data_IF_519351265867
#
_entry.id   IF_519351265867
#
_cell.length_a   1.000
_cell.length_b   1.000
_cell.length_c   1.000
_cell.angle_alpha   90.00
_cell.angle_beta   90.00
_cell.angle_gamma   90.00
#
_symmetry.space_group_name_H-M   'P 1'
#
loop_
_entity.id
_entity.type
_entity.pdbx_description
1 polymer ?
#
# COMPACT_ATOMS: atom_id res chain seq x y z
N UNK A 1 12.22 25.27 52.98
CA UNK A 1 12.76 24.03 53.05
C UNK A 1 11.06 23.40 52.32
N UNK A 2 10.85 23.91 51.13
CA UNK A 2 9.44 23.51 50.72
C UNK A 2 9.79 21.87 49.61
N UNK A 3 9.19 20.40 49.91
CA UNK A 3 9.32 19.50 49.65
C UNK A 3 9.30 19.68 48.03
N UNK A 4 9.51 18.67 47.56
CA UNK A 4 10.18 17.83 45.75
C UNK A 4 9.42 17.49 45.05
N UNK A 5 8.76 17.92 43.86
CA UNK A 5 8.11 17.36 42.76
C UNK A 5 6.84 17.01 42.77
N UNK A 6 5.49 18.32 42.40
CA UNK A 6 5.18 17.74 41.17
C UNK A 6 4.85 17.05 40.18
N UNK A 7 3.44 16.89 40.04
CA UNK A 7 2.28 15.99 39.28
C UNK A 7 2.91 15.44 38.21
N UNK A 8 3.44 14.71 37.91
CA UNK A 8 3.61 14.30 36.24
C UNK A 8 2.59 13.15 35.80
N UNK A 9 1.44 12.94 35.87
CA UNK A 9 1.09 11.46 35.52
C UNK A 9 2.06 11.49 34.08
N UNK A 10 2.53 10.27 34.36
CA UNK A 10 2.87 9.66 32.96
C UNK A 10 2.01 9.79 31.62
N UNK A 11 2.75 9.88 30.52
CA UNK A 11 1.71 10.33 29.62
C UNK A 11 1.46 9.15 28.79
N UNK A 12 0.27 8.99 28.04
CA UNK A 12 -0.22 7.74 27.57
C UNK A 12 0.57 7.09 26.66
N UNK A 13 0.79 6.40 26.56
CA UNK A 13 1.65 5.45 25.33
C UNK A 13 0.80 4.11 25.71
N UNK A 14 -0.13 3.96 25.07
CA UNK A 14 -0.53 2.64 24.38
C UNK A 14 -1.46 2.83 22.99
N UNK A 15 -0.60 2.23 22.23
CA UNK A 15 -1.22 1.63 20.91
C UNK A 15 -1.69 3.14 19.81
N UNK A 16 -0.57 3.68 19.36
CA UNK A 16 -0.50 3.92 17.84
C UNK A 16 -1.12 2.61 17.29
N UNK A 17 -1.95 3.00 16.96
CA UNK A 17 -2.93 1.78 15.94
C UNK A 17 -1.73 1.28 15.05
N UNK A 18 -2.01 -0.59 15.04
CA UNK A 18 -0.75 -0.49 13.65
C UNK A 18 -1.39 0.26 12.28
N UNK A 19 -0.65 0.27 11.94
CA UNK A 19 -1.04 1.41 10.43
C UNK A 19 -0.87 0.22 9.64
N UNK A 20 -1.82 -0.71 9.47
CA UNK A 20 -2.03 -2.22 8.68
C UNK A 20 -0.92 -1.82 6.96
N UNK A 21 0.10 -2.22 7.58
CA UNK A 21 1.10 -2.28 6.27
C UNK A 21 0.44 -3.68 5.32
N UNK A 22 -0.91 -2.81 4.66
CA UNK A 22 -1.15 -3.97 3.85
C UNK A 22 -0.27 -2.99 2.55
N UNK A 23 1.06 -4.10 2.54
CA UNK A 23 2.28 -3.91 1.09
C UNK A 23 1.62 -4.18 0.13
N UNK A 24 1.32 -2.42 -0.09
CA UNK A 24 0.81 -2.30 -2.06
C UNK A 24 2.40 -2.16 -2.39
N UNK A 25 3.64 -3.47 -2.42
CA UNK A 25 4.69 -3.00 -2.95
C UNK A 25 4.86 -2.68 -4.53
N UNK A 26 3.61 -2.41 -5.02
CA UNK A 26 3.63 -2.36 -6.74
C UNK A 26 3.84 -0.22 -6.93
N UNK A 27 4.05 0.67 -5.57
CA UNK A 27 3.91 1.56 -5.79
C UNK A 27 5.85 2.58 -6.23
N UNK A 28 6.07 1.82 -7.76
CA UNK A 28 6.66 2.12 -8.08
C UNK A 28 7.52 1.74 -9.92
N UNK A 29 6.55 1.02 -10.07
CA UNK A 29 6.65 0.71 -11.68
C UNK A 29 5.18 1.05 -12.50
N UNK A 30 4.45 1.89 -11.97
CA UNK A 30 3.22 2.51 -12.55
C UNK A 30 3.52 3.22 -13.58
N UNK A 31 4.69 4.05 -13.64
CA UNK A 31 4.63 4.97 -14.75
C UNK A 31 5.15 4.29 -16.13
N UNK A 32 5.00 2.94 -15.88
CA UNK A 32 5.37 2.30 -17.27
C UNK A 32 4.21 0.71 -17.62
N UNK A 33 3.52 0.57 -16.52
CA UNK A 33 2.54 -0.37 -16.69
C UNK A 33 1.24 0.11 -18.13
N UNK A 34 1.74 -0.21 -19.29
CA UNK A 34 0.22 -0.14 -20.15
C UNK A 34 -0.39 -0.64 -20.66
N UNK A 35 -0.32 -2.00 -19.92
CA UNK A 35 -1.68 -2.98 -19.67
C UNK A 35 -2.40 -3.36 -19.00
N UNK A 36 -3.53 -3.56 -18.24
CA UNK A 36 -4.31 -3.84 -17.11
C UNK A 36 -5.43 -4.99 -17.37
N UNK A 37 -5.10 -6.16 -16.18
CA UNK A 37 -5.75 -7.16 -16.09
C UNK A 37 -7.17 -6.74 -15.90
N UNK A 38 -8.52 -6.83 -16.99
CA UNK A 38 -9.98 -6.30 -16.85
C UNK A 38 -10.33 -6.96 -15.59
N UNK A 39 -9.86 -7.72 -14.96
CA UNK A 39 -10.54 -9.35 -13.86
C UNK A 39 -9.81 -8.84 -12.85
N UNK A 40 -8.90 -8.64 -12.65
CA UNK A 40 -8.01 -8.27 -11.24
C UNK A 40 -7.37 -7.02 -11.24
N UNK A 41 -7.67 -6.14 -12.26
CA UNK A 41 -6.71 -4.41 -12.17
C UNK A 41 -5.14 -4.53 -12.06
N UNK A 42 -4.92 -5.53 -11.98
CA UNK A 42 -3.24 -5.67 -12.32
C UNK A 42 -2.94 -5.23 -13.30
N UNK A 43 -2.01 -4.59 -13.31
CA UNK A 43 -1.15 -3.45 -14.32
C UNK A 43 0.41 -3.92 -14.97
N UNK A 44 0.37 -4.13 -16.02
CA UNK A 44 1.38 -4.83 -16.25
C UNK A 44 2.71 -4.00 -17.57
N UNK A 45 3.26 -4.21 -17.92
CA UNK A 45 4.53 -3.51 -18.69
C UNK A 45 4.23 -3.84 -19.96
N UNK A 46 4.15 -5.35 -19.92
CA UNK A 46 4.11 -6.05 -21.88
C UNK A 46 3.16 -6.59 -22.23
N UNK A 47 2.93 -6.76 -23.04
CA UNK A 47 1.38 -7.33 -23.76
C UNK A 47 1.43 -8.55 -23.60
N UNK A 48 0.39 -9.56 -23.10
CA UNK A 48 0.28 -10.88 -22.52
C UNK A 48 -0.49 -11.57 -22.17
N UNK A 49 -0.71 -12.35 -21.58
CA UNK A 49 -1.88 -13.02 -20.65
C UNK A 49 -1.82 -12.85 -19.42
N UNK A 50 -2.57 -12.33 -18.37
CA UNK A 50 -2.39 -12.18 -16.75
C UNK A 50 -2.37 -13.85 -16.43
N UNK A 51 -1.55 -13.96 -15.58
CA UNK A 51 -0.93 -15.36 -14.95
C UNK A 51 -1.99 -15.74 -13.88
N UNK A 52 -3.01 -14.77 -13.39
CA UNK A 52 -3.57 -15.50 -12.34
C UNK A 52 -5.01 -15.37 -12.91
N UNK A 53 -5.13 -14.74 -13.99
CA UNK A 53 -6.72 -14.98 -14.69
C UNK A 53 -6.98 -15.65 -16.29
N UNK A 54 -6.01 -15.77 -16.24
CA UNK A 54 -5.94 -16.26 -18.31
C UNK A 54 -6.50 -15.68 -19.07
N UNK A 55 -6.24 -14.43 -18.84
CA UNK A 55 -6.81 -13.68 -19.80
C UNK A 55 -5.93 -12.67 -20.78
N UNK A 56 -6.28 -12.38 -21.71
CA UNK A 56 -5.72 -11.29 -22.60
C UNK A 56 -5.67 -9.72 -22.01
N UNK A 57 -4.16 -9.46 -21.62
CA UNK A 57 -4.49 -7.89 -21.22
C UNK A 57 -4.53 -6.71 -21.99
N UNK A 58 -5.39 -5.40 -21.41
CA UNK A 58 -5.66 -4.27 -22.02
C UNK A 58 -5.24 -3.65 -22.40
N UNK A 59 -4.95 -2.75 -23.24
CA UNK A 59 -3.85 -1.74 -23.24
C UNK A 59 -4.81 -0.52 -22.60
N UNK A 60 -3.96 0.18 -21.57
CA UNK A 60 -4.55 1.48 -20.53
C UNK A 60 -4.34 2.25 -21.46
N UNK A 61 -5.86 3.20 -22.01
CA UNK A 61 -5.71 4.41 -23.03
C UNK A 61 -6.15 4.49 -24.46
N UNK A 62 -6.94 2.52 -25.07
CA UNK A 62 -7.81 2.94 -26.06
C UNK A 62 -9.43 3.28 -26.01
#
# INVERSE_FOLDING_TARGET
MPDEEDEKYESADTGDEESEEEGDEEKKEEKRARYVCEICSTMYKEKGMCPNCDIVLKKKGE
#
